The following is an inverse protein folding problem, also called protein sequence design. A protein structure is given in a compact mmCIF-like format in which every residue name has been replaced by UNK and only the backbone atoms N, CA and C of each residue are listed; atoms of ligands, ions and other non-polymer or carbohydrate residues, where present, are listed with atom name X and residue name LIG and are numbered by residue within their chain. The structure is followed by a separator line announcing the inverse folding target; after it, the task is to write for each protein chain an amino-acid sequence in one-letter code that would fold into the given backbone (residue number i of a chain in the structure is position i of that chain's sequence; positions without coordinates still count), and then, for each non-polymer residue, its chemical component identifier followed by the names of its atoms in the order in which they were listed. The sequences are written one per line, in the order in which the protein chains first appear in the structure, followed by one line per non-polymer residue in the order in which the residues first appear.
data_IF_116789674067
#
_entry.id   IF_116789674067
#
_cell.length_a   1.000
_cell.length_b   1.000
_cell.length_c   1.000
_cell.angle_alpha   90.00
_cell.angle_beta   90.00
_cell.angle_gamma   90.00
#
_symmetry.space_group_name_H-M   'P 1'
#
loop_
_entity.id
_entity.type
_entity.pdbx_description
1 polymer ?
#
# COMPACT_ATOMS: atom_id res chain seq x y z
N UNK A 1 -4.81 10.59 -34.35
CA UNK A 1 -3.76 10.13 -33.59
C UNK A 1 -4.47 9.05 -33.19
N UNK A 2 -3.96 7.85 -33.21
CA UNK A 2 -4.29 6.41 -32.39
C UNK A 2 -3.83 6.11 -30.94
N UNK A 3 -4.08 6.63 -30.35
CA UNK A 3 -3.63 6.27 -28.81
C UNK A 3 -3.57 4.97 -28.42
N UNK A 4 -2.64 4.88 -27.56
CA UNK A 4 -2.30 3.59 -27.52
C UNK A 4 -2.85 2.84 -26.28
N UNK A 5 -3.75 1.98 -26.18
CA UNK A 5 -4.35 1.39 -24.95
C UNK A 5 -3.76 0.52 -24.02
N UNK A 6 -3.66 0.64 -23.19
CA UNK A 6 -2.94 0.44 -22.04
C UNK A 6 -3.73 -1.11 -21.88
N UNK A 7 -3.15 -2.30 -21.84
CA UNK A 7 -3.22 -3.76 -20.96
C UNK A 7 -2.46 -3.44 -20.12
N UNK A 8 -2.65 -4.54 -18.87
CA UNK A 8 -2.63 -4.72 -18.06
C UNK A 8 -2.04 -6.55 -17.53
N UNK A 9 -1.79 -6.81 -16.83
CA UNK A 9 -1.17 -8.15 -16.29
C UNK A 9 -0.31 -8.15 -15.03
N UNK A 10 -0.78 -8.89 -13.93
CA UNK A 10 -0.42 -8.98 -12.27
C UNK A 10 0.79 -10.10 -12.50
N UNK A 11 1.67 -9.81 -11.75
CA UNK A 11 2.96 -10.71 -11.79
C UNK A 11 2.33 -11.73 -10.46
N UNK A 12 3.43 -12.56 -10.29
CA UNK A 12 3.46 -13.48 -8.89
C UNK A 12 3.26 -13.10 -7.33
N UNK A 13 4.02 -11.71 -7.70
CA UNK A 13 4.13 -10.84 -6.53
C UNK A 13 2.58 -10.31 -6.29
N UNK A 14 1.81 -9.59 -7.16
CA UNK A 14 0.70 -9.05 -7.31
C UNK A 14 1.17 -7.35 -7.66
N UNK A 15 2.54 -7.48 -7.91
CA UNK A 15 2.61 -5.77 -9.10
C UNK A 15 1.88 -5.72 -10.77
N UNK A 16 1.51 -4.51 -10.61
CA UNK A 16 0.68 -4.71 -12.03
C UNK A 16 1.95 -3.97 -13.17
N UNK A 17 1.89 -4.62 -14.22
CA UNK A 17 2.37 -4.47 -15.44
C UNK A 17 1.29 -4.25 -16.40
N UNK A 18 2.13 -3.14 -16.86
CA UNK A 18 1.72 -2.38 -18.27
C UNK A 18 2.11 -3.17 -19.78
N UNK A 19 1.86 -4.18 -20.36
CA UNK A 19 2.43 -4.31 -21.55
C UNK A 19 2.67 -3.47 -22.47
N UNK A 20 2.15 -2.26 -22.73
CA UNK A 20 2.26 -1.12 -23.89
C UNK A 20 3.57 -0.33 -22.94
N UNK A 21 4.29 -0.72 -21.87
CA UNK A 21 5.26 -0.05 -21.65
C UNK A 21 6.30 -0.72 -22.32
N UNK A 22 7.18 0.21 -22.42
CA UNK A 22 8.65 0.79 -23.41
C UNK A 22 9.18 -0.37 -22.92
N UNK A 23 9.59 -0.49 -21.53
CA UNK A 23 10.41 -1.60 -20.87
C UNK A 23 9.64 -2.74 -20.69
N UNK A 24 8.75 -3.05 -21.31
CA UNK A 24 8.11 -4.10 -20.46
C UNK A 24 8.82 -5.54 -20.72
N UNK A 25 9.74 -5.84 -21.69
CA UNK A 25 10.36 -7.17 -21.76
C UNK A 25 11.62 -7.07 -20.55
N UNK A 26 12.08 -6.31 -20.06
CA UNK A 26 12.63 -5.70 -18.84
C UNK A 26 12.25 -6.46 -17.71
N UNK A 27 10.72 -6.42 -17.56
CA UNK A 27 9.77 -6.21 -16.49
C UNK A 27 9.89 -7.76 -16.30
N UNK A 28 9.86 -8.70 -17.23
CA UNK A 28 9.29 -10.01 -17.52
C UNK A 28 10.35 -10.98 -17.49
N UNK A 29 12.13 -10.17 -17.03
CA UNK A 29 13.19 -10.99 -17.30
C UNK A 29 13.05 -11.83 -16.06
N UNK A 30 13.11 -13.38 -15.95
CA UNK A 30 13.09 -14.28 -15.22
C UNK A 30 14.39 -14.40 -14.35
N UNK A 31 14.20 -14.72 -13.12
CA UNK A 31 15.57 -15.20 -12.06
C UNK A 31 16.52 -13.50 -11.72
N UNK A 32 15.57 -12.42 -11.43
CA UNK A 32 15.89 -11.61 -11.09
C UNK A 32 16.88 -11.41 -9.53
N UNK A 33 17.47 -10.77 -8.87
CA UNK A 33 18.33 -10.85 -8.21
C UNK A 33 17.30 -10.15 -7.12
N UNK A 34 17.62 -9.91 -5.96
CA UNK A 34 17.01 -9.04 -4.78
C UNK A 34 16.90 -7.06 -5.11
N UNK A 35 18.30 -6.95 -5.81
CA UNK A 35 18.55 -6.01 -6.23
C UNK A 35 17.88 -5.31 -7.18
N UNK A 36 17.49 -6.26 -8.60
CA UNK A 36 17.36 -6.03 -10.04
C UNK A 36 15.72 -5.93 -9.03
N UNK A 37 15.32 -6.67 -8.51
CA UNK A 37 13.50 -6.65 -8.02
C UNK A 37 13.24 -5.00 -7.95
N UNK A 38 13.91 -4.70 -7.09
CA UNK A 38 13.95 -3.59 -6.06
C UNK A 38 14.44 -1.92 -7.15
N UNK A 39 14.97 -2.51 -7.88
CA UNK A 39 15.36 -1.18 -9.20
C UNK A 39 13.92 -0.99 -9.87
N UNK A 40 13.89 -2.45 -10.07
CA UNK A 40 12.51 -2.51 -11.43
C UNK A 40 11.23 -2.49 -10.70
N UNK A 41 10.88 -2.61 -9.08
CA UNK A 41 9.93 -1.43 -8.48
C UNK A 41 9.82 -0.11 -8.34
N UNK A 42 11.22 0.76 -8.63
CA UNK A 42 11.17 2.06 -8.98
C UNK A 42 10.96 2.64 -10.56
N UNK A 43 11.04 1.50 -11.42
CA UNK A 43 10.99 1.83 -12.26
C UNK A 43 9.59 0.99 -13.08
N UNK A 44 8.50 0.56 -12.54
CA UNK A 44 7.09 0.30 -12.66
C UNK A 44 6.59 1.73 -12.99
N UNK A 45 6.27 2.64 -13.54
CA UNK A 45 5.69 3.42 -13.42
C UNK A 45 5.54 4.12 -14.73
N UNK A 46 4.48 4.86 -15.08
CA UNK A 46 4.09 5.70 -16.56
C UNK A 46 5.19 6.17 -16.93
N UNK A 47 5.82 6.89 -15.63
CA UNK A 47 7.00 8.23 -15.97
C UNK A 47 8.72 7.33 -16.71
N UNK A 48 8.34 6.51 -16.64
CA UNK A 48 9.29 5.87 -17.66
C UNK A 48 9.38 5.19 -18.59
N UNK A 49 8.42 5.42 -19.30
CA UNK A 49 7.60 4.94 -21.06
C UNK A 49 8.14 6.00 -21.84
N UNK A 50 8.45 5.38 -22.78
CA UNK A 50 8.83 6.54 -24.16
C UNK A 50 7.15 6.90 -24.66
N UNK A 51 6.25 5.73 -24.39
CA UNK A 51 4.57 6.45 -24.88
C UNK A 51 4.44 7.70 -24.04
N UNK A 52 4.79 7.83 -22.88
CA UNK A 52 4.28 8.69 -22.13
C UNK A 52 5.23 10.44 -22.16
N UNK A 53 6.26 9.91 -22.54
CA UNK A 53 7.06 11.05 -22.78
C UNK A 53 6.28 11.51 -24.06
N UNK A 54 6.10 11.12 -25.18
CA UNK A 54 5.33 10.81 -26.28
C UNK A 54 4.12 11.78 -26.72
N UNK A 55 3.62 11.46 -24.99
CA UNK A 55 1.89 11.91 -25.24
C UNK A 55 1.25 10.98 -25.69
N UNK A 56 1.58 9.56 -25.83
CA UNK A 56 0.72 8.78 -27.32
C UNK A 56 -0.09 7.62 -26.43
N UNK A 57 -0.13 8.16 -25.22
CA UNK A 57 -0.60 6.90 -23.93
C UNK A 57 -2.18 7.34 -24.19
N UNK A 58 -3.19 6.05 -23.79
CA UNK A 58 -5.14 6.20 -23.40
C UNK A 58 -5.00 7.54 -22.80
N UNK A 59 -3.98 7.40 -21.77
CA UNK A 59 -4.81 8.92 -21.16
C UNK A 59 -3.64 10.10 -20.99
N UNK A 60 -3.98 11.32 -21.47
CA UNK A 60 -2.74 12.36 -21.79
C UNK A 60 -2.04 12.46 -20.61
N UNK A 61 -0.64 12.52 -20.86
CA UNK A 61 0.46 12.83 -19.85
C UNK A 61 0.15 13.77 -18.53
N UNK A 62 -0.87 14.84 -18.89
CA UNK A 62 -1.19 16.01 -18.23
C UNK A 62 -2.06 15.26 -17.02
N UNK A 63 -2.88 14.16 -17.13
CA UNK A 63 -3.39 13.53 -16.16
C UNK A 63 -2.95 12.58 -15.87
N UNK A 64 -1.82 11.48 -16.20
CA UNK A 64 -1.15 10.80 -15.23
C UNK A 64 -0.20 11.63 -14.40
N UNK A 65 0.18 12.88 -14.23
CA UNK A 65 1.07 13.88 -14.01
C UNK A 65 0.25 13.78 -12.55
N UNK A 66 -1.01 14.44 -13.24
CA UNK A 66 -2.05 14.79 -11.88
C UNK A 66 -2.14 13.75 -10.74
N UNK A 67 -2.38 12.22 -11.25
CA UNK A 67 -2.67 11.02 -10.96
C UNK A 67 -1.22 11.12 -9.93
N UNK A 68 -0.36 11.08 -10.55
CA UNK A 68 0.87 10.92 -9.92
C UNK A 68 1.11 11.67 -8.64
N UNK A 69 1.15 13.15 -9.04
CA UNK A 69 0.95 13.85 -7.85
C UNK A 69 0.26 13.80 -6.45
N UNK A 70 -1.31 13.09 -6.80
CA UNK A 70 -2.19 13.25 -6.36
C UNK A 70 -1.48 11.98 -5.38
N UNK A 71 -0.99 11.10 -5.61
CA UNK A 71 -0.67 9.82 -5.23
C UNK A 71 0.73 9.86 -4.08
N UNK A 72 1.36 11.16 -4.26
CA UNK A 72 2.10 11.36 -4.00
C UNK A 72 1.51 12.78 -2.59
N UNK A 73 0.93 13.09 -2.74
CA UNK A 73 0.36 14.01 -1.42
C UNK A 73 -1.20 13.68 -0.67
N UNK A 74 -1.88 12.72 -1.13
CA UNK A 74 -3.11 12.19 -0.86
C UNK A 74 -3.53 10.65 -0.23
N UNK A 75 -3.32 10.97 1.01
CA UNK A 75 -4.00 9.30 1.46
C UNK A 75 -4.96 8.48 0.91
N UNK A 76 -5.35 9.00 -0.53
CA UNK A 76 -6.84 8.10 -0.53
C UNK A 76 -6.07 6.95 -1.39
N UNK A 77 -5.20 6.82 -1.74
CA UNK A 77 -4.89 5.17 -2.65
C UNK A 77 -4.50 4.36 -1.46
N UNK A 78 -4.99 3.43 -0.66
CA UNK A 78 -5.30 2.64 0.16
C UNK A 78 -5.30 1.59 -0.32
N UNK A 79 -4.82 0.51 0.36
CA UNK A 79 -5.32 -1.33 0.63
C UNK A 79 -6.27 -1.40 1.03
N UNK A 80 -7.54 -1.57 0.26
CA UNK A 80 -8.62 -2.24 0.59
C UNK A 80 -8.83 -3.35 2.01
N UNK A 81 -7.58 -3.94 1.96
CA UNK A 81 -7.88 -5.35 2.91
C UNK A 81 -6.46 -4.70 4.02
N UNK A 82 -5.40 -3.80 3.76
CA UNK A 82 -4.50 -3.77 4.93
C UNK A 82 -4.65 -1.97 5.43
N UNK A 83 -5.02 -1.24 4.71
CA UNK A 83 -5.24 0.08 4.85
C UNK A 83 -3.74 1.20 4.14
N UNK A 84 -2.71 0.15 3.96
CA UNK A 84 -1.30 0.31 3.77
C UNK A 84 -1.65 1.37 2.56
N UNK A 85 -0.95 2.29 2.19
CA UNK A 85 -0.83 3.34 1.19
C UNK A 85 -0.66 2.31 -0.48
N UNK A 86 -0.86 2.08 -1.51
CA UNK A 86 -0.22 1.79 -2.53
C UNK A 86 0.36 2.59 -3.37
N UNK A 87 1.94 2.30 -3.48
CA UNK A 87 3.30 3.05 -3.70
C UNK A 87 3.11 3.23 -5.61
N UNK A 88 2.67 2.18 -5.71
CA UNK A 88 2.89 1.43 -7.15
C UNK A 88 1.77 2.12 -8.37
N UNK A 89 2.48 3.39 -9.29
CA UNK A 89 1.28 4.50 -9.71
C UNK A 89 0.69 3.50 -11.23
N UNK A 90 1.57 2.26 -11.20
CA UNK A 90 0.30 1.58 -12.39
C UNK A 90 -1.12 0.28 -11.60
N UNK A 91 -0.50 0.21 -10.18
CA UNK A 91 -1.97 -0.24 -10.22
C UNK A 91 -3.36 0.87 -9.70
N UNK A 92 -3.02 1.69 -9.56
CA UNK A 92 -3.87 3.00 -9.42
C UNK A 92 -3.70 3.17 -11.12
N UNK A 93 -3.32 3.26 -12.20
CA UNK A 93 -3.44 3.45 -13.56
C UNK A 93 -4.39 2.61 -13.80
N UNK A 94 -4.29 1.21 -13.68
CA UNK A 94 -5.13 -0.25 -13.75
C UNK A 94 -6.46 0.02 -13.44
N UNK A 95 -6.87 0.40 -12.48
CA UNK A 95 -8.11 0.69 -11.60
C UNK A 95 -8.65 1.52 -12.07
N UNK A 96 -8.46 3.36 -12.28
CA UNK A 96 -8.59 4.42 -12.67
C UNK A 96 -8.76 3.57 -14.40
N UNK A 97 -8.40 3.02 -15.22
CA UNK A 97 -9.06 2.40 -16.77
C UNK A 97 -9.77 1.47 -16.65
N UNK A 98 -9.95 0.93 -15.89
CA UNK A 98 -11.48 -0.29 -16.05
C UNK A 98 -12.56 0.58 -15.23
N UNK A 99 -11.84 1.80 -14.41
CA UNK A 99 -13.28 2.27 -13.96
C UNK A 99 -14.19 3.21 -14.93
N UNK A 100 -13.30 3.71 -15.97
CA UNK A 100 -13.38 4.66 -16.84
C UNK A 100 -14.31 4.01 -17.78
N UNK A 101 -13.37 2.37 -18.58
CA UNK A 101 -13.32 1.88 -19.80
C UNK A 101 -14.79 0.79 -19.88
N UNK A 102 -14.97 0.21 -18.09
CA UNK A 102 -15.90 -0.70 -18.60
C UNK A 102 -16.75 -0.54 -17.48
N UNK A 103 -16.45 0.70 -16.57
CA UNK A 103 -17.98 0.99 -15.20
C UNK A 103 -17.51 0.01 -14.39
N UNK A 104 -16.61 -0.42 -14.48
CA UNK A 104 -16.13 -1.64 -12.91
C UNK A 104 -15.85 -0.56 -11.78
N UNK A 105 -16.23 -1.37 -10.72
CA UNK A 105 -15.16 -0.71 -9.47
C UNK A 105 -14.40 -1.83 -8.86
N UNK A 106 -12.61 -1.62 -8.57
CA UNK A 106 -11.74 -2.18 -8.98
C UNK A 106 -11.54 -2.08 -7.72
N UNK A 107 -11.28 -3.14 -6.28
CA UNK A 107 -10.97 -2.86 -5.23
C UNK A 107 -9.22 -2.58 -5.54
N UNK A 108 -8.34 -1.62 -4.59
CA UNK A 108 -7.16 -1.82 -4.71
C UNK A 108 -6.58 -2.63 -3.78
N UNK A 109 -5.39 -3.47 -4.33
CA UNK A 109 -4.87 -4.62 -3.66
C UNK A 109 -3.41 -4.27 -3.25
N UNK A 110 -2.79 -4.08 -2.15
CA UNK A 110 -1.25 -3.82 -1.86
C UNK A 110 -1.04 -5.27 -2.53
N UNK A 111 0.73 -5.54 -2.88
CA UNK A 111 1.23 -6.54 -2.95
C UNK A 111 1.43 -7.81 -1.75
N UNK A 112 1.55 -6.89 -0.73
CA UNK A 112 1.86 -8.27 0.64
C UNK A 112 -0.02 -8.79 0.62
N UNK A 113 -0.76 -7.96 0.75
CA UNK A 113 -2.27 -8.88 0.62
C UNK A 113 -2.57 -9.57 -0.84
N UNK A 114 -2.13 -9.31 -1.81
CA UNK A 114 -2.11 -10.18 -2.82
C UNK A 114 -1.30 -11.13 -2.67
N UNK A 115 -0.43 -11.43 -2.33
CA UNK A 115 0.24 -12.70 -1.95
C UNK A 115 -0.30 -13.89 -0.88
N UNK A 116 -0.74 -12.92 0.42
CA UNK A 116 -1.67 -13.37 1.10
C UNK A 116 -2.87 -13.89 0.90
N UNK A 117 -3.54 -14.13 -0.20
CA UNK A 117 -4.55 -14.50 -1.00
C UNK A 117 -4.60 -15.48 -1.74
N UNK A 118 -3.46 -15.16 -2.33
CA UNK A 118 -2.79 -16.05 -3.48
C UNK A 118 -2.59 -17.58 -2.24
N UNK A 119 -2.41 -16.94 -1.80
CA UNK A 119 -1.48 -18.26 -0.87
C UNK A 119 -2.68 -19.14 -0.34
N UNK A 120 -3.49 -18.46 -0.24
CA UNK A 120 -4.56 -19.36 1.11
C UNK A 120 -4.42 -18.68 2.71
N UNK A 121 -3.51 -17.60 3.10
CA UNK A 121 -3.12 -17.24 4.17
C UNK A 121 -3.11 -15.94 5.06
N UNK A 122 -4.63 -15.14 4.58
CA UNK A 122 -5.13 -14.11 4.15
C UNK A 122 -5.27 -13.91 6.07
N UNK A 123 -5.66 -14.81 6.79
CA UNK A 123 -6.41 -14.53 7.96
C UNK A 123 -5.05 -15.00 8.93
N UNK A 124 -4.05 -15.75 8.71
CA UNK A 124 -3.07 -15.72 9.49
C UNK A 124 -1.68 -14.45 9.39
N UNK A 125 -1.85 -13.59 8.13
CA UNK A 125 -1.09 -12.61 7.67
C UNK A 125 -2.02 -11.32 8.90
N UNK A 126 -3.34 -11.34 8.42
CA UNK A 126 -4.11 -10.60 9.61
C UNK A 126 -4.03 -10.43 11.17
N UNK A 127 -3.76 -12.05 11.71
CA UNK A 127 -3.83 -11.60 12.65
C UNK A 127 -2.18 -11.38 13.52
N UNK A 128 -1.33 -11.44 12.33
CA UNK A 128 0.18 -11.13 12.65
C UNK A 128 0.35 -9.64 12.33
N UNK A 129 -0.83 -8.98 11.33
CA UNK A 129 -0.39 -7.43 11.91
C UNK A 129 -1.00 -6.85 13.21
N UNK A 130 -2.44 -7.36 13.22
CA UNK A 130 -3.01 -7.13 14.30
C UNK A 130 -1.81 -6.61 15.48
N UNK A 131 -1.91 -8.00 15.67
CA UNK A 131 -0.32 -8.01 17.15
C UNK A 131 0.98 -7.17 16.61
N UNK A 132 1.28 -7.27 15.70
CA UNK A 132 2.06 -5.58 15.36
C UNK A 132 1.83 -4.85 15.51
N UNK A 133 0.63 -4.46 15.65
CA UNK A 133 -0.27 -2.74 15.91
C UNK A 133 -0.39 -3.04 17.41
N UNK A 134 -0.78 -4.02 18.28
CA UNK A 134 -0.82 -4.38 19.75
C UNK A 134 0.48 -3.97 20.21
N UNK A 135 1.35 -4.76 19.73
CA UNK A 135 2.64 -4.61 20.45
C UNK A 135 2.76 -3.40 20.88
N UNK A 136 2.42 -2.12 20.09
CA UNK A 136 3.20 -0.78 20.10
C UNK A 136 2.05 -0.09 21.41
N UNK A 137 1.42 -0.75 21.76
CA UNK A 137 0.61 -0.60 23.14
C UNK A 137 1.10 -0.75 24.18
N UNK A 138 1.92 -1.59 24.44
CA UNK A 138 2.32 -2.82 25.28
C UNK A 138 3.52 -1.66 26.46
N UNK A 139 4.61 -0.80 25.97
CA UNK A 139 5.23 -0.18 26.31
C UNK A 139 4.41 0.79 27.22
N UNK A 140 3.23 1.37 26.60
CA UNK A 140 2.61 2.42 27.21
C UNK A 140 1.56 2.09 28.41
N UNK A 141 1.39 0.16 28.65
CA UNK A 141 0.54 -0.13 29.88
C UNK A 141 1.63 -0.27 30.62
N UNK A 142 2.45 -0.50 30.65
CA UNK A 142 3.45 -0.36 31.64
C UNK A 142 4.22 0.90 32.32
N UNK A 143 4.11 1.60 31.52
CA UNK A 143 4.62 3.16 31.95
C UNK A 143 3.39 4.01 32.83
N UNK A 144 2.31 3.04 32.69
CA UNK A 144 1.28 3.65 33.74
C UNK A 144 0.84 2.95 35.02
N UNK A 145 2.24 1.95 35.56
CA UNK A 145 1.90 1.26 36.63
C UNK A 145 3.46 1.48 37.09
N UNK A 146 4.56 2.62 36.72
CA UNK A 146 5.10 3.03 37.86
C UNK A 146 5.64 4.28 37.35
N UNK A 147 4.96 5.44 38.70
CA UNK A 147 4.90 6.80 38.25
C UNK A 147 5.59 7.40 38.78
N UNK A 148 7.07 7.43 39.14
CA UNK A 148 7.95 8.36 40.07
C UNK A 148 9.58 8.03 40.04
N UNK A 149 10.61 9.27 39.54
CA UNK A 149 10.70 9.85 41.00
C UNK A 149 10.69 11.68 40.77
N UNK A 150 10.70 12.27 41.28
CA UNK A 150 11.02 13.81 42.25
C UNK A 150 12.35 14.18 42.06
N UNK A 151 13.02 15.09 41.39
CA UNK A 151 14.29 15.55 40.93
C UNK A 151 14.61 16.37 39.62
N UNK A 152 15.29 17.10 39.90
CA UNK A 152 15.43 18.73 38.68
C UNK A 152 16.22 17.20 37.31
N UNK A 153 16.39 16.20 37.53
CA UNK A 153 16.46 15.21 36.30
C UNK A 153 15.19 14.44 35.84
N UNK A 154 14.02 14.23 37.04
CA UNK A 154 12.72 14.90 36.63
C UNK A 154 12.07 15.58 35.97
N UNK A 155 12.95 16.76 36.06
CA UNK A 155 12.44 18.10 35.18
C UNK A 155 12.70 18.11 33.94
N UNK A 156 14.09 17.59 33.80
CA UNK A 156 14.90 17.52 32.26
C UNK A 156 13.73 16.13 31.72
N UNK A 157 14.15 14.96 32.54
CA UNK A 157 12.94 14.11 32.63
C UNK A 157 11.64 14.14 31.75
N UNK A 158 11.11 14.96 32.59
CA UNK A 158 9.29 15.38 32.22
C UNK A 158 9.67 16.21 31.11
N UNK A 159 10.54 17.03 30.59
CA UNK A 159 10.71 17.66 29.26
C UNK A 159 10.81 16.50 28.10
N UNK A 160 11.72 15.53 27.99
CA UNK A 160 12.15 14.66 27.06
C UNK A 160 10.85 13.90 27.48
N UNK A 161 10.15 13.30 28.71
CA UNK A 161 9.24 12.79 28.78
C UNK A 161 7.94 13.12 27.89
N UNK A 162 7.51 14.54 28.08
CA UNK A 162 6.46 15.58 27.34
C UNK A 162 6.60 14.61 25.23
N UNK A 163 7.98 15.44 25.50
CA UNK A 163 7.87 14.91 23.98
C UNK A 163 8.19 13.86 23.55
N UNK A 164 8.41 12.84 24.11
CA UNK A 164 8.21 11.10 23.84
C UNK A 164 6.94 11.06 24.18
N UNK A 165 6.02 11.63 24.53
CA UNK A 165 4.71 11.62 25.44
C UNK A 165 3.67 11.94 23.80
N UNK A 166 4.45 13.09 23.30
CA UNK A 166 3.70 13.39 22.11
C UNK A 166 4.14 12.79 20.56
N UNK A 167 5.12 12.13 20.90
CA UNK A 167 5.52 10.73 20.28
C UNK A 167 5.03 9.56 19.88
N UNK A 168 4.75 9.72 21.08
CA UNK A 168 3.59 8.34 21.68
C UNK A 168 2.23 8.66 21.26
N UNK A 169 1.64 9.74 21.04
CA UNK A 169 0.45 9.61 20.99
C UNK A 169 0.14 10.43 19.70
N UNK A 170 0.80 10.66 18.80
CA UNK A 170 0.91 10.88 17.33
C UNK A 170 1.02 9.46 17.07
N UNK A 171 2.53 8.56 16.94
CA UNK A 171 2.27 7.26 16.92
C UNK A 171 0.45 6.47 17.43
N UNK A 172 0.10 6.47 18.34
CA UNK A 172 -1.24 5.91 19.05
C UNK A 172 -1.89 6.43 18.02
N UNK A 173 -2.21 7.59 18.22
CA UNK A 173 -2.83 7.76 17.14
C UNK A 173 -3.37 7.57 15.58
N UNK A 174 -2.13 7.22 14.69
CA UNK A 174 -1.84 6.71 13.52
C UNK A 174 -1.88 5.18 13.94
N UNK A 175 -1.48 4.51 14.74
CA UNK A 175 -2.17 3.16 14.90
C UNK A 175 -3.27 2.69 15.35
N UNK A 176 -3.87 3.78 15.61
CA UNK A 176 -5.52 3.39 15.70
C UNK A 176 -5.99 3.35 14.95
N UNK A 177 -5.91 4.67 13.85
CA UNK A 177 -6.50 4.90 12.59
C UNK A 177 -5.66 3.35 11.58
N UNK A 178 -4.69 2.91 11.69
CA UNK A 178 -4.55 1.59 11.16
C UNK A 178 -5.28 0.69 11.57
N UNK A 179 -5.48 0.39 13.08
CA UNK A 179 -6.08 -0.84 13.22
C UNK A 179 -7.76 -0.85 12.59
N UNK A 180 -8.16 0.58 12.90
CA UNK A 180 -9.55 0.62 12.26
C UNK A 180 -9.65 0.19 10.54
N UNK A 181 -8.74 0.56 9.86
CA UNK A 181 -8.41 -0.27 8.29
C UNK A 181 -8.00 -1.44 8.28
N UNK A 182 -7.51 -1.98 9.27
CA UNK A 182 -7.59 -3.30 8.76
C UNK A 182 -8.73 -4.06 9.72
N UNK A 183 -9.47 -3.61 10.26
CA UNK A 183 -10.75 -4.03 10.76
C UNK A 183 -11.75 -3.77 9.16
N UNK A 184 -11.68 -3.01 8.76
CA UNK A 184 -12.93 -2.48 7.80
C UNK A 184 -11.97 -3.69 6.45
N UNK A 185 -10.52 -3.71 6.42
CA UNK A 185 -9.97 -4.58 5.53
C UNK A 185 -10.60 -6.21 5.65
N UNK A 186 -10.85 -6.48 6.78
CA UNK A 186 -11.04 -7.82 7.14
C UNK A 186 -12.51 -8.26 7.13
N UNK A 187 -13.61 -7.07 7.30
CA UNK A 187 -14.82 -6.93 6.37
C UNK A 187 -15.16 -7.16 5.31
N UNK A 188 -13.94 -6.62 4.37
CA UNK A 188 -14.29 -6.69 3.16
C UNK A 188 -13.87 -8.06 2.59
N UNK A 189 -12.96 -8.49 3.01
CA UNK A 189 -12.03 -10.26 3.03
C UNK A 189 -13.30 -10.88 2.98
N UNK A 190 -13.77 -11.24 4.39
CA UNK A 190 -15.27 -12.33 4.90
C UNK A 190 -16.43 -11.33 3.80
N UNK A 191 -16.70 -10.31 3.30
CA UNK A 191 -17.49 -10.17 2.21
C UNK A 191 -17.27 -11.15 0.77
N UNK A 192 -16.05 -10.43 0.34
CA UNK A 192 -15.80 -10.84 -1.27
C UNK A 192 -14.65 -12.21 -1.55
N UNK A 193 -14.47 -12.84 -0.45
CA UNK A 193 -13.28 -13.89 -0.98
C UNK A 193 -13.51 -14.91 0.49
N UNK A 194 -13.87 -14.70 1.12
CA UNK A 194 -13.98 -15.63 2.30
C UNK A 194 -14.78 -16.70 1.78
N UNK A 195 -16.17 -17.16 1.30
CA UNK A 195 -16.75 -17.85 0.90
C UNK A 195 -16.60 -18.32 -0.67
N UNK A 196 -15.97 -18.06 -1.07
CA UNK A 196 -15.33 -18.16 -2.51
C UNK A 196 -14.13 -19.42 -2.81
N UNK A 197 -13.15 -19.18 -1.36
CA UNK A 197 -11.85 -20.26 -1.29
C UNK A 197 -12.07 -21.50 -0.61
N UNK A 198 -13.73 -21.49 0.29
CA UNK A 198 -14.37 -22.49 0.37
C UNK A 198 -14.84 -23.64 -0.19
N UNK A 199 -14.93 -23.40 -1.56
CA UNK A 199 -15.83 -24.10 -3.08
C UNK A 199 -14.88 -24.59 -3.82
N UNK A 200 -13.35 -24.16 -3.02
CA UNK A 200 -12.19 -25.36 -4.59
C UNK A 200 -11.51 -26.00 -3.81
#
# INVERSE_FOLDING_TARGET
MVNIEPSFEIDEKGRVICQSHSKYPHFLQPNKTPFEERQMENELTCLTCSHYENDECYFPRAEIDKIELDRLTRSRFQCNLCGNKIDLMLTLMQKIYYEVKFNMKMPLVCCNCYESLKKKKFEEYFIKRVWESLSFYLPSILLLINPFPFNIIAVLGYIVFIIVFKIIIKLKFHYSLFLMDLIKGKKFYDKNFKDKFELT
#
